data_IF_455927440101
#
_entry.id   IF_455927440101
#
_cell.length_a   1.000
_cell.length_b   1.000
_cell.length_c   1.000
_cell.angle_alpha   90.00
_cell.angle_beta   90.00
_cell.angle_gamma   90.00
#
_symmetry.space_group_name_H-M   'P 1'
#
loop_
_entity.id
_entity.type
_entity.pdbx_description
1 polymer ?
#
# COMPACT_ATOMS: atom_id res chain seq x y z
N UNK A 1 -21.82 -7.65 12.32
CA UNK A 1 -21.61 -7.93 10.93
C UNK A 1 -19.71 -7.06 10.96
N UNK A 2 -18.65 -7.59 11.22
CA UNK A 2 -17.71 -6.70 10.99
C UNK A 2 -17.11 -6.67 9.61
N UNK A 3 -17.09 -5.17 9.04
CA UNK A 3 -16.93 -4.60 8.05
C UNK A 3 -15.94 -4.23 8.13
N UNK A 4 -15.53 -5.13 6.78
CA UNK A 4 -14.03 -4.56 6.88
C UNK A 4 -14.12 -3.80 5.40
N UNK A 5 -13.18 -2.75 5.66
CA UNK A 5 -12.81 -1.43 5.33
C UNK A 5 -11.66 -1.67 4.30
N UNK A 6 -11.57 -1.67 3.31
CA UNK A 6 -10.83 -1.72 2.47
C UNK A 6 -9.45 -0.53 2.84
N UNK A 7 -8.45 -1.25 3.04
CA UNK A 7 -6.99 -0.23 3.49
C UNK A 7 -6.35 0.49 2.52
N UNK A 8 -6.69 -0.35 0.76
CA UNK A 8 -6.59 0.42 -0.40
C UNK A 8 -7.15 0.13 -1.36
N UNK A 9 -7.15 1.65 -2.29
CA UNK A 9 -8.23 1.14 -3.44
C UNK A 9 -7.63 1.21 -4.83
N UNK A 10 -7.77 0.77 -5.56
CA UNK A 10 -7.09 0.45 -7.06
C UNK A 10 -7.74 1.53 -7.92
N UNK A 11 -9.08 2.53 -7.85
CA UNK A 11 -9.18 3.17 -8.71
C UNK A 11 -9.49 4.67 -8.34
N UNK A 12 -9.50 4.99 -7.23
CA UNK A 12 -10.02 6.29 -6.97
C UNK A 12 -9.43 6.87 -5.72
N UNK A 13 -8.79 7.75 -5.48
CA UNK A 13 -7.85 8.25 -4.31
C UNK A 13 -9.13 8.64 -3.70
N UNK A 14 -9.42 8.38 -2.52
CA UNK A 14 -10.22 8.67 -1.51
C UNK A 14 -9.44 10.33 -0.83
N UNK A 15 -8.49 10.96 -1.30
CA UNK A 15 -8.36 12.50 -0.84
C UNK A 15 -8.36 13.56 -1.80
N UNK A 16 -8.42 14.68 -1.70
CA UNK A 16 -8.26 15.73 -2.69
C UNK A 16 -7.13 15.84 -3.39
N UNK A 17 -5.87 16.05 -2.44
CA UNK A 17 -4.85 16.68 -2.27
C UNK A 17 -3.63 16.09 -2.37
N UNK A 18 -3.28 14.77 -1.40
CA UNK A 18 -1.82 14.17 -1.27
C UNK A 18 -2.43 12.94 -2.39
N UNK A 19 -1.98 12.61 -2.77
CA UNK A 19 -1.85 10.65 -3.42
C UNK A 19 -0.89 10.13 -2.96
N UNK A 20 -0.95 8.86 -1.98
CA UNK A 20 -0.07 8.48 -1.62
C UNK A 20 -0.15 6.66 -2.06
N UNK A 21 0.27 6.32 -3.26
CA UNK A 21 0.92 5.10 -3.47
C UNK A 21 1.71 4.19 -3.80
N UNK A 22 1.54 2.92 -4.56
CA UNK A 22 2.65 1.79 -4.50
C UNK A 22 1.99 1.21 -5.98
N UNK A 23 3.24 1.15 -6.76
CA UNK A 23 2.66 0.32 -8.01
C UNK A 23 3.45 -1.27 -7.56
N UNK A 24 2.66 -1.98 -7.60
CA UNK A 24 1.77 -3.46 -6.93
C UNK A 24 1.83 -4.14 -8.30
N UNK A 25 2.59 -5.41 -9.17
CA UNK A 25 2.02 -5.93 -9.93
C UNK A 25 1.81 -5.26 -11.10
N UNK A 26 2.39 -3.98 -11.39
CA UNK A 26 2.28 -3.08 -12.68
C UNK A 26 0.81 -2.31 -12.08
N UNK A 27 0.41 -2.40 -11.20
CA UNK A 27 -0.87 -1.81 -10.94
C UNK A 27 -0.81 -0.84 -9.56
N UNK A 28 -1.32 0.41 -9.98
CA UNK A 28 -1.32 1.46 -9.05
C UNK A 28 -2.26 1.41 -7.53
N UNK A 29 -1.96 1.59 -6.38
CA UNK A 29 -2.49 0.61 -5.41
C UNK A 29 -2.65 2.14 -4.55
N UNK A 30 -3.04 2.47 -3.72
CA UNK A 30 -3.49 4.24 -3.45
C UNK A 30 -3.56 3.27 -2.18
N UNK A 31 -2.70 3.84 -0.94
CA UNK A 31 -2.40 4.07 0.16
C UNK A 31 -3.10 5.13 1.13
N UNK A 32 -3.19 4.77 2.34
CA UNK A 32 -3.55 5.57 3.75
C UNK A 32 -1.87 6.50 3.55
N UNK A 33 -2.63 8.23 4.04
CA UNK A 33 -1.31 8.98 3.75
C UNK A 33 -0.16 8.78 4.89
N UNK A 34 -0.39 8.08 5.80
CA UNK A 34 0.04 7.57 6.83
C UNK A 34 1.40 6.49 6.17
N UNK A 35 0.90 5.56 4.74
CA UNK A 35 2.00 4.60 4.45
C UNK A 35 3.32 5.31 4.03
N UNK A 36 4.36 5.42 4.15
CA UNK A 36 5.93 5.08 3.93
C UNK A 36 6.47 4.21 3.11
N UNK A 37 6.17 3.20 3.66
CA UNK A 37 6.91 2.07 3.24
C UNK A 37 5.72 0.85 2.96
N UNK A 38 5.99 0.27 2.01
CA UNK A 38 5.23 -0.90 1.59
C UNK A 38 6.27 -2.42 1.01
N UNK A 39 6.10 -3.68 1.65
CA UNK A 39 6.78 -5.18 1.43
C UNK A 39 5.81 -6.26 1.51
N UNK A 40 5.97 -6.91 0.87
CA UNK A 40 5.68 -8.22 0.42
C UNK A 40 6.10 -9.34 1.63
N UNK A 41 5.21 -10.16 2.45
CA UNK A 41 5.65 -10.95 3.36
C UNK A 41 5.90 -12.68 2.53
N UNK A 42 6.64 -13.82 3.20
CA UNK A 42 7.09 -15.00 2.74
C UNK A 42 5.53 -15.01 2.03
N UNK A 43 4.41 -14.98 2.25
CA UNK A 43 2.83 -15.88 2.16
C UNK A 43 2.60 -15.10 0.58
N UNK A 44 3.11 -13.62 0.30
CA UNK A 44 2.93 -13.28 -0.71
C UNK A 44 2.09 -11.82 -0.48
N UNK A 45 1.66 -11.88 0.81
CA UNK A 45 0.53 -10.47 1.37
C UNK A 45 1.59 -9.33 1.39
N UNK A 46 0.61 -8.15 1.06
CA UNK A 46 1.20 -6.77 0.93
C UNK A 46 0.95 -6.03 2.33
N UNK A 47 1.44 -5.27 2.74
CA UNK A 47 2.15 -4.46 3.99
C UNK A 47 2.37 -3.13 3.95
N UNK A 48 1.84 -2.18 4.55
CA UNK A 48 1.92 -0.84 4.65
C UNK A 48 2.57 -0.50 5.93
N UNK A 49 3.59 0.61 6.20
CA UNK A 49 4.04 0.62 7.36
C UNK A 49 4.53 2.27 7.18
N UNK A 50 4.30 3.20 8.17
CA UNK A 50 5.11 4.42 8.36
C UNK A 50 6.30 4.78 8.51
N UNK A 51 7.24 3.02 8.92
CA UNK A 51 8.63 2.95 9.14
C UNK A 51 9.20 2.23 8.67
N UNK A 52 10.10 1.91 8.21
CA UNK A 52 10.99 0.47 7.77
C UNK A 52 11.04 -0.14 8.30
N UNK A 53 10.06 -1.61 8.55
CA UNK A 53 10.14 -2.87 9.26
C UNK A 53 11.27 -3.40 9.96
N UNK A 54 11.61 -3.54 11.09
CA UNK A 54 12.88 -4.40 11.58
C UNK A 54 12.27 -5.68 11.94
N UNK A 55 13.11 -6.58 11.58
CA UNK A 55 12.76 -7.86 12.06
C UNK A 55 13.05 -7.97 13.53
N UNK A 56 11.95 -8.79 14.37
CA UNK A 56 11.89 -8.94 15.06
C UNK A 56 11.64 -10.74 15.48
N UNK A 57 12.20 -11.38 16.63
CA UNK A 57 11.92 -13.01 16.40
C UNK A 57 12.04 -13.65 14.86
N UNK A 58 12.69 -12.83 13.82
CA UNK A 58 12.43 -13.38 12.66
C UNK A 58 11.09 -12.88 11.64
N UNK A 59 10.37 -12.12 12.33
CA UNK A 59 8.90 -11.99 11.92
C UNK A 59 9.01 -10.59 11.71
N UNK A 60 8.35 -9.62 10.52
CA UNK A 60 8.95 -7.81 10.61
C UNK A 60 7.32 -7.61 10.16
N UNK A 61 6.31 -8.63 10.44
CA UNK A 61 4.40 -8.65 10.64
C UNK A 61 4.29 -7.94 11.64
N UNK A 62 4.52 -7.97 12.73
CA UNK A 62 4.06 -7.84 14.16
C UNK A 62 3.61 -6.02 13.86
N UNK A 63 2.78 -5.41 14.08
CA UNK A 63 1.88 -4.55 14.20
C UNK A 63 1.75 -3.52 13.07
N UNK A 64 1.82 -4.63 11.32
CA UNK A 64 1.47 -3.79 9.83
C UNK A 64 0.25 -4.18 9.92
N UNK A 65 -0.44 -2.75 8.90
CA UNK A 65 -1.49 -3.16 8.43
C UNK A 65 -1.34 -4.08 7.04
N UNK A 66 -1.79 -4.63 6.66
CA UNK A 66 -2.25 -5.67 5.26
C UNK A 66 -2.74 -4.61 4.77
N UNK A 67 -2.52 -4.53 3.46
CA UNK A 67 -2.85 -3.85 2.14
C UNK A 67 -3.91 -4.95 2.18
N UNK A 68 -5.40 -4.28 1.47
CA UNK A 68 -6.46 -4.86 1.59
C UNK A 68 -7.53 -4.38 0.58
N UNK A 69 -7.67 -4.62 -0.51
CA UNK A 69 -8.04 -4.23 -1.65
C UNK A 69 -9.73 -5.02 -1.91
N UNK A 70 -10.63 -3.87 -2.23
CA UNK A 70 -12.26 -5.30 -2.77
C UNK A 70 -11.55 -5.44 -4.35
N UNK A 71 -11.82 -6.90 -4.44
CA UNK A 71 -11.81 -7.62 -5.72
C UNK A 71 -12.98 -7.82 -6.35
N UNK A 72 -13.30 -7.90 -7.40
CA UNK A 72 -14.19 -7.97 -8.40
C UNK A 72 -15.96 -8.73 -8.25
N UNK A 73 -15.33 -9.38 -7.34
CA UNK A 73 -16.65 -10.17 -6.73
C UNK A 73 -16.73 -9.64 -5.37
N UNK A 74 -16.73 -8.11 -5.39
CA UNK A 74 -17.68 -7.71 -4.07
C UNK A 74 -16.73 -7.92 -2.82
N UNK A 75 -15.65 -8.65 -2.94
CA UNK A 75 -14.85 -9.27 -1.32
C UNK A 75 -14.22 -8.62 -1.25
N UNK A 76 -13.63 -7.43 -0.28
CA UNK A 76 -12.13 -7.27 0.73
C UNK A 76 -11.17 -8.50 0.98
N UNK A 77 -10.03 -8.51 0.55
CA UNK A 77 -9.01 -9.37 0.79
C UNK A 77 -7.83 -8.88 0.63
N UNK A 78 -6.98 -9.49 1.47
CA UNK A 78 -5.20 -9.13 1.26
C UNK A 78 -4.76 -9.25 -0.30
N UNK A 79 -3.95 -8.33 -0.47
CA UNK A 79 -3.59 -7.90 -1.65
C UNK A 79 -2.52 -9.01 -1.62
N UNK A 80 -2.39 -10.20 -2.38
CA UNK A 80 -1.40 -11.29 -2.95
C UNK A 80 -0.92 -11.04 -3.98
N UNK A 81 0.19 -11.28 -4.10
CA UNK A 81 1.06 -11.33 -5.11
C UNK A 81 1.86 -12.74 -5.39
N UNK A 82 2.92 -13.42 -6.28
CA UNK A 82 3.69 -14.56 -6.15
C UNK A 82 4.54 -13.49 -5.39
N UNK A 83 5.06 -14.82 -4.49
CA UNK A 83 7.11 -14.41 -3.83
C UNK A 83 7.72 -14.91 -5.20
N UNK A 84 8.79 -13.87 -5.58
CA UNK A 84 10.16 -14.40 -5.55
C UNK A 84 11.34 -13.96 -5.39
N UNK A 85 11.22 -12.81 -4.10
CA UNK A 85 12.33 -12.48 -3.60
C UNK A 85 11.96 -12.14 -2.35
N UNK A 86 13.31 -12.52 -1.46
CA UNK A 86 13.07 -12.12 0.30
C UNK A 86 12.76 -10.39 0.29
N UNK A 87 11.88 -10.60 1.53
CA UNK A 87 10.65 -9.47 2.01
C UNK A 87 11.62 -8.32 1.57
N UNK A 88 12.85 -8.21 2.13
CA UNK A 88 13.39 -6.72 1.68
C UNK A 88 14.01 -6.41 0.92
N UNK A 89 13.89 -7.04 -0.32
CA UNK A 89 14.21 -6.42 -1.49
C UNK A 89 12.60 -6.30 -2.58
N UNK A 90 11.48 -6.44 -1.63
CA UNK A 90 10.41 -5.82 -1.94
C UNK A 90 10.02 -4.60 -1.48
N UNK A 91 11.20 -4.29 -0.24
CA UNK A 91 10.90 -3.23 0.31
C UNK A 91 10.64 -1.88 -0.58
N UNK A 92 9.57 -1.38 -0.85
CA UNK A 92 9.72 0.17 -1.08
C UNK A 92 9.18 1.51 -0.70
N UNK A 93 9.40 2.45 -0.71
CA UNK A 93 8.98 3.79 -0.45
C UNK A 93 7.87 3.97 -1.20
N UNK A 94 6.57 4.70 -0.41
CA UNK A 94 5.52 4.87 -1.15
C UNK A 94 5.50 6.27 -2.01
N UNK A 95 5.23 6.30 -3.57
CA UNK A 95 5.18 7.65 -3.98
C UNK A 95 3.64 8.30 -3.72
N UNK A 96 4.53 9.85 -3.50
CA UNK A 96 3.28 10.72 -3.14
C UNK A 96 3.54 11.65 -3.93
N UNK A 97 2.09 12.40 -4.47
CA UNK A 97 2.24 13.66 -5.12
C UNK A 97 1.63 14.09 -4.82
N UNK A 98 1.33 15.35 -4.75
CA UNK A 98 0.19 16.40 -4.31
C UNK A 98 -0.41 17.01 -5.67
N UNK A 99 -2.06 16.27 -5.65
CA UNK A 99 -2.54 16.89 -6.81
C UNK A 99 -3.09 18.84 -6.45
N UNK A 100 -3.20 19.10 -7.30
CA UNK A 100 -4.41 20.55 -7.56
C UNK A 100 -5.46 19.96 -7.62
N UNK A 101 -6.42 21.24 -7.20
CA UNK A 101 -7.89 20.90 -8.08
C UNK A 101 -8.02 20.27 -9.25
N UNK A 102 -9.06 18.98 -9.49
CA UNK A 102 -9.33 18.31 -10.04
C UNK A 102 -7.99 17.47 -10.90
N UNK A 103 -6.99 17.63 -10.21
CA UNK A 103 -6.06 16.73 -10.59
C UNK A 103 -5.24 17.41 -12.06
N UNK A 104 -5.43 18.97 -12.69
CA UNK A 104 -4.99 19.39 -13.32
C UNK A 104 -3.35 19.50 -12.93
N UNK A 105 -2.86 19.33 -11.86
CA UNK A 105 -1.57 20.10 -11.28
C UNK A 105 -0.62 19.00 -10.61
N UNK A 106 -0.16 17.86 -11.02
CA UNK A 106 0.43 16.53 -10.15
C UNK A 106 2.01 16.99 -9.97
N UNK A 107 2.53 17.32 -9.51
CA UNK A 107 3.81 16.97 -8.58
C UNK A 107 4.25 16.30 -7.84
N UNK A 108 5.33 16.00 -7.29
CA UNK A 108 6.44 15.02 -6.31
C UNK A 108 5.45 15.92 -5.16
N UNK A 109 5.74 15.40 -3.90
CA UNK A 109 5.26 16.09 -2.88
C UNK A 109 6.84 15.87 -1.75
N UNK A 110 7.31 17.36 -1.79
CA UNK A 110 8.29 17.68 -0.76
C UNK A 110 9.04 16.42 -0.29
N UNK A 111 10.02 16.18 -0.23
CA UNK A 111 10.34 15.07 0.62
C UNK A 111 10.54 15.19 2.64
#
# INVERSE_FOLDING_TARGET
MLTITPTAVMDINPGDQLEVFAVIDGKKVFLPPEANYVMQDKRGIWYYSARKPRPKEGDWTPNKTSIACRHDGGYVRALKTATKTPWLDTCQRTIRMVCGQKGECRRPADA
#
